data_IF_781716594397
#
_entry.id   IF_781716594397
#
_cell.length_a   1.000
_cell.length_b   1.000
_cell.length_c   1.000
_cell.angle_alpha   90.00
_cell.angle_beta   90.00
_cell.angle_gamma   90.00
#
_symmetry.space_group_name_H-M   'P 1'
#
loop_
_entity.id
_entity.type
_entity.pdbx_description
1 polymer ?
#
# COMPACT_ATOMS: atom_id res chain seq x y z
N UNK A 1 -24.55 36.78 -31.79
CA UNK A 1 -23.12 36.74 -31.00
C UNK A 1 -23.25 35.31 -30.28
N UNK A 2 -22.06 34.11 -31.43
CA UNK A 2 -22.42 33.00 -30.92
C UNK A 2 -21.36 32.81 -29.70
N UNK A 3 -21.19 31.98 -28.98
CA UNK A 3 -20.63 31.58 -27.86
C UNK A 3 -19.37 31.43 -28.14
N UNK A 4 -18.44 31.41 -27.16
CA UNK A 4 -17.09 30.99 -27.44
C UNK A 4 -17.01 29.86 -27.55
N UNK A 5 -16.22 29.29 -28.79
CA UNK A 5 -15.62 27.56 -28.64
C UNK A 5 -14.44 27.64 -27.44
N UNK A 6 -14.90 27.03 -26.43
CA UNK A 6 -13.94 26.28 -25.63
C UNK A 6 -12.90 24.89 -26.03
N UNK A 7 -12.11 25.42 -26.14
CA UNK A 7 -10.76 25.08 -26.42
C UNK A 7 -10.60 23.87 -25.66
N UNK A 8 -10.61 22.65 -25.79
CA UNK A 8 -10.60 21.52 -24.97
C UNK A 8 -8.95 21.52 -24.86
N UNK A 9 -8.67 21.05 -23.61
CA UNK A 9 -7.21 20.58 -23.53
C UNK A 9 -6.61 19.37 -24.62
N UNK A 10 -5.47 19.93 -25.24
CA UNK A 10 -5.00 18.72 -26.31
C UNK A 10 -4.85 17.35 -25.21
N UNK A 11 -5.13 16.31 -26.13
CA UNK A 11 -5.53 15.28 -25.50
C UNK A 11 -3.66 14.23 -25.34
N UNK A 12 -2.81 15.00 -26.11
CA UNK A 12 -1.81 14.92 -25.72
C UNK A 12 -1.28 15.12 -24.32
N UNK A 13 -1.95 16.42 -23.82
CA UNK A 13 -1.00 16.75 -22.27
C UNK A 13 -2.02 15.97 -21.15
N UNK A 14 -2.70 15.14 -21.46
CA UNK A 14 -2.96 14.02 -20.37
C UNK A 14 -1.59 13.04 -20.16
N UNK A 15 -1.14 12.72 -19.05
CA UNK A 15 -0.59 11.55 -18.79
C UNK A 15 -1.03 10.43 -19.73
N UNK A 16 -0.21 9.47 -20.01
CA UNK A 16 -0.55 8.33 -20.85
C UNK A 16 -1.48 7.50 -20.04
N UNK A 17 -2.89 6.76 -20.15
CA UNK A 17 -3.53 5.95 -19.38
C UNK A 17 -2.53 4.46 -18.71
N UNK A 18 -2.95 4.12 -18.54
CA UNK A 18 -2.26 3.17 -17.42
C UNK A 18 -2.08 1.53 -17.94
N UNK A 19 -2.29 1.51 -18.98
CA UNK A 19 -2.41 0.56 -20.21
C UNK A 19 -1.12 1.15 -21.60
N UNK A 20 -1.57 2.60 -21.80
CA UNK A 20 -0.15 2.96 -22.49
C UNK A 20 0.90 3.26 -22.09
N UNK A 21 0.95 3.70 -20.66
CA UNK A 21 2.30 3.87 -19.64
C UNK A 21 3.31 1.98 -19.77
N UNK A 22 2.24 1.37 -19.51
CA UNK A 22 3.03 -0.14 -20.03
C UNK A 22 2.92 -0.51 -21.01
N UNK A 23 2.59 0.59 -22.28
CA UNK A 23 3.31 0.16 -23.56
C UNK A 23 4.04 1.09 -24.22
N UNK A 24 4.41 1.88 -23.37
CA UNK A 24 5.10 2.99 -23.59
C UNK A 24 6.96 2.53 -23.02
N UNK A 25 6.79 1.94 -21.64
CA UNK A 25 8.07 0.64 -21.29
C UNK A 25 8.32 -0.55 -22.16
N UNK A 26 7.19 -0.90 -23.26
CA UNK A 26 8.01 -1.78 -23.94
C UNK A 26 8.59 -1.17 -25.37
N UNK A 27 8.26 -0.25 -25.59
CA UNK A 27 9.19 0.94 -26.73
C UNK A 27 10.80 0.89 -26.12
N UNK A 28 10.24 1.05 -25.08
CA UNK A 28 12.20 0.83 -24.19
C UNK A 28 12.92 -0.69 -24.17
N UNK A 29 12.09 -1.81 -24.39
CA UNK A 29 12.69 -2.93 -24.30
C UNK A 29 12.16 -3.79 -22.94
N UNK A 30 11.57 -3.56 -22.38
CA UNK A 30 10.62 -3.64 -20.90
C UNK A 30 9.27 -3.71 -20.97
N UNK A 31 8.94 -5.27 -20.82
CA UNK A 31 7.55 -5.77 -21.29
C UNK A 31 6.69 -5.88 -20.13
N UNK A 32 6.66 -4.20 -18.81
CA UNK A 32 6.19 -4.10 -17.87
C UNK A 32 4.62 -4.69 -17.91
N UNK A 33 4.28 -5.64 -17.21
CA UNK A 33 2.42 -5.90 -17.10
C UNK A 33 2.17 -6.09 -15.58
N UNK A 34 0.73 -6.14 -15.28
CA UNK A 34 0.54 -6.78 -14.38
C UNK A 34 -0.62 -7.86 -14.42
N UNK A 35 -0.71 -8.30 -12.98
CA UNK A 35 -1.80 -9.71 -13.08
C UNK A 35 -2.58 -9.17 -11.64
N UNK A 36 -3.61 -9.21 -11.61
CA UNK A 36 -4.57 -9.25 -10.21
C UNK A 36 -5.17 -10.41 -9.50
N UNK A 37 -5.16 -10.55 -8.39
CA UNK A 37 -5.28 -11.96 -7.66
C UNK A 37 -6.38 -11.36 -6.56
N UNK A 38 -7.56 -11.63 -6.77
CA UNK A 38 -8.93 -11.02 -6.20
C UNK A 38 -9.38 -12.06 -4.61
N UNK A 39 -9.78 -12.09 -3.89
CA UNK A 39 -10.29 -12.97 -2.95
C UNK A 39 -11.28 -13.70 -3.81
N UNK A 40 -11.99 -14.78 -3.54
CA UNK A 40 -13.50 -15.40 -4.03
C UNK A 40 -14.10 -15.27 -2.62
N UNK A 41 -15.10 -14.79 -3.09
CA UNK A 41 -16.36 -15.24 -1.90
C UNK A 41 -17.02 -16.81 -1.85
N UNK A 42 -16.06 -17.08 -0.07
CA UNK A 42 -16.58 -18.23 0.15
C UNK A 42 -17.92 -18.70 0.75
N UNK A 43 -18.17 -17.44 1.22
CA UNK A 43 -19.86 -17.71 1.91
C UNK A 43 -20.35 -15.95 1.74
N UNK A 44 -21.11 -16.21 1.03
CA UNK A 44 -22.30 -14.76 0.15
C UNK A 44 -22.79 -14.20 1.82
N UNK A 45 -23.09 -14.86 2.60
CA UNK A 45 -23.64 -14.16 4.02
C UNK A 45 -25.16 -14.64 3.60
N UNK A 46 -25.81 -13.75 4.76
CA UNK A 46 -27.36 -14.20 4.48
C UNK A 46 -28.39 -13.03 4.88
N UNK A 47 -29.21 -12.96 5.64
CA UNK A 47 -29.88 -11.80 6.24
C UNK A 47 -29.11 -11.04 7.25
N UNK A 48 -28.62 -12.28 8.31
CA UNK A 48 -28.19 -12.03 9.48
C UNK A 48 -26.78 -12.17 9.87
N UNK A 49 -26.01 -12.50 8.39
CA UNK A 49 -24.62 -12.47 8.34
C UNK A 49 -24.10 -11.96 6.84
N UNK A 50 -22.70 -11.50 7.36
CA UNK A 50 -21.89 -10.80 6.40
C UNK A 50 -21.12 -11.40 5.39
N UNK A 51 -20.68 -11.45 4.25
CA UNK A 51 -20.30 -12.59 3.41
C UNK A 51 -18.50 -12.80 4.33
N UNK A 52 -18.57 -13.86 3.57
CA UNK A 52 -16.80 -14.14 4.07
C UNK A 52 -15.97 -14.31 2.59
N UNK A 53 -14.75 -13.67 2.31
CA UNK A 53 -13.88 -14.08 1.59
C UNK A 53 -12.91 -14.71 2.11
N UNK A 54 -11.92 -15.18 0.93
CA UNK A 54 -10.44 -15.99 1.44
C UNK A 54 -9.49 -14.61 1.57
N UNK A 55 -8.86 -15.13 2.71
CA UNK A 55 -8.19 -14.27 3.01
C UNK A 55 -6.99 -14.28 2.45
N UNK A 56 -6.04 -13.42 2.87
CA UNK A 56 -4.96 -12.46 2.18
C UNK A 56 -3.61 -13.29 1.51
N UNK A 57 -3.59 -14.45 2.83
CA UNK A 57 -3.02 -15.58 2.25
C UNK A 57 -3.38 -16.87 1.02
N UNK A 58 -4.55 -16.69 0.77
CA UNK A 58 -5.04 -17.53 -0.29
C UNK A 58 -4.73 -16.85 -1.14
N UNK A 59 -4.23 -15.63 -1.40
CA UNK A 59 -4.28 -14.88 -3.04
C UNK A 59 -2.52 -14.67 -3.41
N UNK A 60 -2.12 -14.94 -2.11
CA UNK A 60 -0.23 -15.36 -2.62
C UNK A 60 -0.20 -16.63 -3.07
N UNK A 61 -0.90 -17.78 -2.24
CA UNK A 61 -0.41 -19.10 -2.69
C UNK A 61 -1.45 -19.17 -4.27
N UNK A 62 -2.16 -18.52 -4.68
CA UNK A 62 -3.01 -18.13 -6.07
C UNK A 62 -1.73 -17.71 -6.80
N UNK A 63 -1.08 -16.68 -6.65
CA UNK A 63 0.24 -16.17 -7.41
C UNK A 63 0.76 -17.40 -7.46
N UNK A 64 1.38 -17.63 -6.08
CA UNK A 64 2.64 -18.48 -6.38
C UNK A 64 2.28 -20.07 -7.63
N UNK A 65 1.08 -19.98 -7.61
CA UNK A 65 0.44 -21.50 -8.49
C UNK A 65 0.34 -21.02 -9.79
N UNK A 66 0.46 -20.04 -9.70
CA UNK A 66 0.32 -19.08 -11.29
C UNK A 66 1.60 -18.65 -11.96
N UNK A 67 2.46 -18.52 -10.84
CA UNK A 67 3.86 -18.02 -11.31
C UNK A 67 4.37 -19.29 -12.09
N UNK A 68 4.21 -20.68 -11.11
CA UNK A 68 4.64 -22.00 -11.50
C UNK A 68 4.25 -22.20 -12.88
N UNK A 69 3.39 -22.17 -13.70
CA UNK A 69 2.88 -21.74 -14.67
C UNK A 69 3.08 -20.88 -16.05
N UNK A 70 3.43 -19.73 -15.59
CA UNK A 70 4.23 -18.77 -16.14
C UNK A 70 5.20 -18.29 -15.68
N UNK A 71 6.14 -19.33 -15.64
CA UNK A 71 7.61 -19.36 -15.45
C UNK A 71 8.65 -18.21 -16.65
N UNK A 72 7.71 -18.04 -17.73
CA UNK A 72 8.62 -16.85 -18.14
C UNK A 72 8.54 -15.40 -17.64
N UNK A 73 7.54 -15.33 -16.68
CA UNK A 73 7.56 -14.09 -15.80
C UNK A 73 8.17 -13.87 -14.70
N UNK A 74 9.19 -12.67 -14.42
CA UNK A 74 9.49 -12.70 -13.19
C UNK A 74 8.80 -11.36 -12.82
N UNK A 75 8.32 -11.40 -11.21
CA UNK A 75 7.96 -10.15 -10.64
C UNK A 75 8.66 -9.53 -9.81
N UNK A 76 9.17 -8.49 -10.32
CA UNK A 76 10.02 -6.90 -10.06
C UNK A 76 9.21 -6.37 -8.74
N UNK A 77 7.89 -6.29 -8.02
CA UNK A 77 7.67 -5.40 -6.73
C UNK A 77 5.52 -6.48 -7.23
N UNK A 78 5.12 -6.06 -5.87
CA UNK A 78 4.12 -6.76 -5.45
C UNK A 78 3.22 -5.63 -4.55
N UNK A 79 2.12 -5.09 -5.01
CA UNK A 79 1.29 -4.50 -3.50
C UNK A 79 -0.12 -5.15 -3.54
N UNK A 80 -0.35 -4.57 -2.61
CA UNK A 80 -1.91 -5.20 -1.94
C UNK A 80 -2.92 -3.50 -2.68
N UNK A 81 -3.64 -4.14 -3.00
CA UNK A 81 -4.95 -3.19 -3.64
C UNK A 81 -5.99 -3.34 -3.29
N UNK A 82 -6.73 -1.90 -3.32
CA UNK A 82 -8.03 -1.56 -2.29
C UNK A 82 -9.37 -1.11 -3.55
N UNK A 83 -10.08 -2.20 -3.41
CA UNK A 83 -10.88 -2.10 -4.39
C UNK A 83 -12.45 -1.49 -2.96
N UNK A 84 -12.84 -0.46 -3.51
CA UNK A 84 -14.84 -0.61 -3.06
C UNK A 84 -15.23 -1.70 -3.82
N UNK A 85 -15.56 -2.26 -2.82
CA UNK A 85 -16.66 -3.49 -3.26
C UNK A 85 -18.10 -3.09 -3.31
N UNK A 86 -19.13 -3.70 -4.11
CA UNK A 86 -20.33 -3.64 -4.71
C UNK A 86 -20.73 -5.02 -4.69
N UNK A 87 -22.10 -5.41 -4.90
CA UNK A 87 -22.07 -6.95 -4.76
C UNK A 87 -21.53 -7.61 -6.35
N UNK A 88 -20.56 -7.05 -7.25
CA UNK A 88 -19.52 -7.10 -8.40
C UNK A 88 -18.55 -6.36 -8.31
N UNK A 89 -17.34 -6.68 -8.00
CA UNK A 89 -15.90 -5.84 -8.31
C UNK A 89 -15.28 -5.81 -9.73
N UNK A 90 -15.25 -4.70 -10.52
CA UNK A 90 -14.71 -4.41 -11.25
C UNK A 90 -13.47 -3.56 -11.49
N UNK A 91 -12.50 -4.40 -11.63
CA UNK A 91 -11.23 -4.07 -11.72
C UNK A 91 -10.53 -3.15 -12.83
N UNK A 92 -10.93 -3.08 -13.52
CA UNK A 92 -10.76 -2.36 -14.85
C UNK A 92 -11.32 -1.00 -14.53
N UNK A 93 -12.66 -0.77 -13.36
CA UNK A 93 -13.67 0.45 -13.57
C UNK A 93 -12.30 1.42 -12.47
N UNK A 94 -11.84 1.94 -13.04
CA UNK A 94 -11.00 3.52 -12.30
C UNK A 94 -12.32 4.75 -11.56
N UNK A 95 -12.94 4.31 -11.38
CA UNK A 95 -14.43 5.48 -11.27
C UNK A 95 -15.14 4.70 -9.93
N UNK A 96 -15.18 5.23 -9.32
CA UNK A 96 -16.89 5.04 -8.16
C UNK A 96 -17.52 6.51 -7.52
N UNK A 97 -19.07 6.20 -7.56
CA UNK A 97 -19.52 7.06 -6.62
C UNK A 97 -19.68 6.86 -4.90
N UNK A 98 -19.65 7.47 -4.36
CA UNK A 98 -19.96 7.50 -2.96
C UNK A 98 -20.99 7.80 -2.22
N UNK A 99 -22.12 7.06 -2.41
CA UNK A 99 -23.93 7.45 -2.22
C UNK A 99 -24.48 6.99 -0.49
N UNK A 100 -23.52 8.36 0.28
CA UNK A 100 -24.18 7.96 1.93
C UNK A 100 -23.77 7.09 2.99
N UNK A 101 -24.10 7.07 4.15
CA UNK A 101 -23.73 6.79 5.24
C UNK A 101 -23.86 5.20 5.43
N UNK A 102 -24.50 4.59 3.97
CA UNK A 102 -24.98 3.50 5.06
C UNK A 102 -24.11 2.04 5.01
N UNK A 103 -23.29 2.26 4.39
CA UNK A 103 -21.90 1.28 4.59
C UNK A 103 -21.09 0.61 3.09
N UNK A 104 -19.79 0.89 3.14
CA UNK A 104 -19.00 0.68 2.37
C UNK A 104 -18.55 -0.27 1.94
N UNK A 105 -18.32 -1.45 1.76
CA UNK A 105 -17.77 -2.26 1.44
C UNK A 105 -16.09 -2.78 1.01
N UNK A 106 -15.31 -3.23 0.86
CA UNK A 106 -13.85 -2.90 0.67
C UNK A 106 -13.49 -4.44 0.23
N UNK A 107 -12.54 -4.48 -1.00
CA UNK A 107 -11.43 -5.60 -0.85
C UNK A 107 -10.06 -5.54 -1.51
N UNK A 108 -9.52 -6.65 -0.51
CA UNK A 108 -7.73 -6.28 -0.86
C UNK A 108 -7.95 -7.07 -1.80
N UNK A 109 -6.97 -7.17 -2.88
CA UNK A 109 -6.13 -7.79 -4.32
C UNK A 109 -4.83 -7.88 -3.67
N UNK A 110 -4.45 -8.52 -4.62
CA UNK A 110 -2.69 -8.79 -4.70
C UNK A 110 -2.54 -8.49 -6.09
N UNK A 111 -1.58 -7.55 -6.29
CA UNK A 111 -1.49 -7.07 -7.91
C UNK A 111 0.15 -7.48 -7.98
N UNK A 112 0.23 -8.31 -8.70
CA UNK A 112 1.99 -8.01 -9.40
C UNK A 112 2.46 -7.65 -10.38
N UNK A 113 3.92 -6.93 -10.31
CA UNK A 113 4.40 -6.14 -11.39
C UNK A 113 5.14 -6.99 -11.71
N UNK A 114 5.32 -7.16 -13.10
CA UNK A 114 5.69 -8.81 -14.33
C UNK A 114 6.78 -7.88 -14.92
N UNK A 115 7.67 -8.67 -15.10
CA UNK A 115 8.73 -8.08 -16.64
C UNK A 115 8.60 -9.88 -17.07
N UNK A 116 9.33 -9.96 -18.58
CA UNK A 116 9.90 -11.15 -18.78
C UNK A 116 11.25 -11.46 -18.56
N UNK A 117 11.31 -13.02 -17.86
CA UNK A 117 11.99 -13.56 -17.11
C UNK A 117 13.92 -13.30 -17.96
N UNK A 118 14.78 -13.14 -17.83
CA UNK A 118 16.18 -13.00 -18.90
C UNK A 118 16.59 -14.56 -18.54
N UNK A 119 16.62 -14.94 -17.53
CA UNK A 119 17.37 -16.07 -17.27
C UNK A 119 16.50 -17.06 -17.22
N UNK A 120 16.16 -18.30 -18.26
CA UNK A 120 15.08 -19.37 -18.23
C UNK A 120 16.11 -20.65 -17.56
N UNK A 121 17.02 -20.62 -16.58
CA UNK A 121 17.31 -21.52 -16.27
C UNK A 121 17.19 -21.52 -14.80
N UNK A 122 16.62 -20.07 -14.26
CA UNK A 122 16.08 -19.76 -12.42
C UNK A 122 14.91 -20.84 -12.44
N UNK A 123 14.57 -21.53 -11.30
CA UNK A 123 13.12 -21.78 -10.55
C UNK A 123 11.85 -20.40 -10.47
N UNK A 124 10.72 -20.67 -11.06
CA UNK A 124 9.84 -19.74 -10.47
C UNK A 124 9.40 -18.92 -9.57
N UNK A 125 9.46 -18.05 -9.55
CA UNK A 125 9.41 -17.09 -8.58
C UNK A 125 8.37 -18.15 -7.83
N UNK A 126 8.49 -17.57 -6.06
CA UNK A 126 7.65 -17.97 -4.80
C UNK A 126 7.34 -16.94 -4.35
N UNK A 127 6.49 -16.62 -3.39
CA UNK A 127 6.38 -15.38 -3.04
C UNK A 127 6.10 -15.61 -1.57
N UNK A 128 6.42 -14.63 -0.35
CA UNK A 128 6.06 -15.00 0.28
C UNK A 128 5.75 -13.40 1.15
N UNK A 129 5.39 -13.57 2.44
CA UNK A 129 5.01 -12.21 3.19
C UNK A 129 5.23 -12.14 4.50
N UNK A 130 4.78 -11.36 5.58
CA UNK A 130 5.20 -11.21 6.80
C UNK A 130 4.11 -9.61 6.86
N UNK A 131 3.19 -10.03 8.07
CA UNK A 131 2.32 -8.50 8.71
C UNK A 131 3.20 -8.10 9.55
N UNK A 132 3.76 -6.88 10.10
CA UNK A 132 4.42 -6.28 11.17
C UNK A 132 3.52 -5.58 11.90
N UNK A 133 2.79 -6.16 12.73
CA UNK A 133 1.51 -5.29 13.50
C UNK A 133 2.24 -4.10 15.39
N UNK A 134 2.00 -3.59 14.92
CA UNK A 134 1.92 -2.46 16.08
C UNK A 134 2.02 -3.39 17.15
N UNK A 135 2.39 -3.47 18.37
CA UNK A 135 2.17 -4.12 19.94
C UNK A 135 1.66 -2.64 20.52
N UNK A 136 1.05 -3.08 21.35
CA UNK A 136 0.28 -2.08 22.55
C UNK A 136 1.11 -1.60 23.11
N UNK A 137 1.38 -0.60 23.72
CA UNK A 137 2.22 0.00 24.68
C UNK A 137 1.86 0.34 26.02
N UNK A 138 0.72 0.92 25.95
CA UNK A 138 -0.28 1.48 27.04
C UNK A 138 -1.68 1.34 26.96
N UNK A 139 -2.31 0.49 27.74
CA UNK A 139 -3.70 -0.07 27.52
C UNK A 139 -4.23 1.19 27.54
N UNK A 140 -6.04 1.74 27.18
CA UNK A 140 -6.57 2.58 27.55
C UNK A 140 -6.61 3.09 28.48
N UNK A 141 -6.78 4.13 29.02
CA UNK A 141 -6.83 5.03 30.39
C UNK A 141 -8.42 5.25 30.15
N UNK A 142 -8.90 6.02 31.86
CA UNK A 142 -10.14 6.21 31.92
C UNK A 142 -10.74 7.60 30.73
N UNK A 143 -9.71 8.55 30.49
CA UNK A 143 -9.78 9.33 29.01
C UNK A 143 -8.86 8.98 28.46
N UNK A 144 -8.07 8.41 27.94
CA UNK A 144 -7.12 8.13 26.77
C UNK A 144 -7.20 6.95 26.05
N UNK A 145 -6.81 7.27 24.76
CA UNK A 145 -6.75 5.87 23.95
C UNK A 145 -5.28 4.85 24.48
N UNK A 146 -5.83 3.68 23.98
CA UNK A 146 -4.29 3.20 23.85
C UNK A 146 -3.55 3.59 23.28
N UNK A 147 -2.36 3.46 23.27
CA UNK A 147 -1.19 3.90 22.29
C UNK A 147 -0.04 2.45 22.05
N UNK A 148 0.31 2.75 20.80
CA UNK A 148 1.16 1.51 20.59
C UNK A 148 2.35 2.33 19.99
N UNK A 149 3.39 1.26 19.69
CA UNK A 149 4.63 0.99 18.63
C UNK A 149 4.69 1.96 17.68
N UNK A 150 5.68 2.74 17.66
CA UNK A 150 5.83 3.69 16.73
C UNK A 150 7.03 3.18 15.17
N UNK A 151 6.52 3.39 14.27
CA UNK A 151 7.14 2.79 12.65
C UNK A 151 8.67 2.49 13.17
N UNK A 152 9.65 3.29 14.17
CA UNK A 152 10.92 3.21 14.37
C UNK A 152 10.95 2.08 14.69
N UNK A 153 9.91 1.98 16.30
CA UNK A 153 10.18 0.95 17.32
C UNK A 153 10.21 -0.43 16.28
N UNK A 154 8.33 -0.07 15.73
CA UNK A 154 8.38 -1.59 14.69
C UNK A 154 9.63 -2.52 14.05
N UNK A 155 10.02 -1.00 13.46
CA UNK A 155 11.10 -1.71 12.62
C UNK A 155 12.43 -2.11 13.19
N UNK A 156 12.85 -1.50 14.15
CA UNK A 156 14.07 -1.82 14.93
C UNK A 156 13.52 -3.45 15.50
N UNK A 157 11.99 -3.24 16.61
CA UNK A 157 12.07 -4.85 17.18
C UNK A 157 11.97 -5.86 15.64
N UNK A 158 11.79 -5.84 14.60
CA UNK A 158 11.73 -6.67 13.26
C UNK A 158 12.94 -6.72 12.77
N UNK A 159 14.22 -5.83 12.53
CA UNK A 159 15.46 -5.98 12.29
C UNK A 159 16.29 -6.93 13.16
N UNK A 160 15.98 -6.33 14.56
CA UNK A 160 16.38 -7.09 15.77
C UNK A 160 16.01 -8.78 15.70
N UNK A 161 14.78 -9.25 15.21
CA UNK A 161 14.36 -10.25 15.28
C UNK A 161 14.97 -11.33 13.80
N UNK A 162 15.36 -10.60 12.89
CA UNK A 162 15.97 -11.18 11.81
C UNK A 162 17.54 -11.70 11.90
N UNK A 163 18.07 -10.95 12.78
CA UNK A 163 19.62 -11.04 13.42
C UNK A 163 19.81 -12.80 14.16
N UNK A 164 18.33 -13.21 14.39
CA UNK A 164 18.59 -14.47 15.11
C UNK A 164 17.64 -15.51 14.32
N UNK A 165 16.20 -15.18 13.37
CA UNK A 165 15.86 -15.78 12.26
C UNK A 165 15.46 -15.12 11.47
N UNK A 166 16.80 -15.16 9.98
CA UNK A 166 16.90 -14.68 8.64
C UNK A 166 15.57 -14.90 8.22
N UNK A 167 15.18 -13.25 7.48
CA UNK A 167 13.75 -13.55 6.20
C UNK A 167 14.46 -14.82 5.09
N UNK A 168 13.26 -15.35 5.01
CA UNK A 168 12.89 -16.47 4.24
C UNK A 168 13.02 -16.10 2.81
N UNK A 169 14.62 -16.00 2.56
CA UNK A 169 14.33 -14.89 1.00
C UNK A 169 14.91 -13.58 1.06
N UNK A 170 14.81 -12.94 -0.45
CA UNK A 170 14.99 -11.45 -0.67
C UNK A 170 13.46 -10.51 -0.44
N UNK A 171 14.06 -9.42 0.04
CA UNK A 171 12.90 -8.30 0.16
C UNK A 171 12.58 -8.18 -0.94
N UNK A 172 11.05 -7.91 -1.58
CA UNK A 172 10.22 -8.04 -2.70
C UNK A 172 10.06 -5.65 -2.87
N UNK A 173 8.47 -6.08 -1.57
CA UNK A 173 8.45 -4.72 -1.08
C UNK A 173 8.03 -4.67 0.41
N UNK A 174 7.87 -3.36 0.83
CA UNK A 174 7.67 -3.14 1.93
C UNK A 174 6.26 -2.11 1.90
N UNK A 175 5.16 -2.38 2.33
CA UNK A 175 3.99 -1.64 1.91
C UNK A 175 4.02 -1.32 3.49
N UNK A 176 2.73 -0.14 3.65
CA UNK A 176 2.20 0.27 4.89
C UNK A 176 0.82 0.39 4.30
N UNK A 177 0.12 -0.30 5.44
CA UNK A 177 -1.16 0.08 5.14
C UNK A 177 -2.35 0.28 6.44
N UNK A 178 -2.67 1.30 6.11
CA UNK A 178 -3.60 1.64 7.20
C UNK A 178 -5.12 0.53 7.09
N UNK A 179 -5.31 0.68 8.33
CA UNK A 179 -6.18 -0.84 9.11
C UNK A 179 -6.80 0.25 10.09
N UNK A 180 -8.21 -0.35 10.02
CA UNK A 180 -9.50 0.04 10.88
C UNK A 180 -9.51 -1.18 11.77
N UNK A 181 -9.30 -0.40 13.21
CA UNK A 181 -9.57 -2.01 14.43
C UNK A 181 -10.55 -1.23 14.89
N UNK A 182 -11.43 -2.21 15.18
CA UNK A 182 -12.94 -1.97 16.05
C UNK A 182 -12.44 -2.47 17.62
N UNK A 183 -11.48 -3.60 17.31
CA UNK A 183 -11.13 -3.95 19.03
C UNK A 183 -9.89 -4.59 18.44
N UNK A 184 -8.62 -4.37 19.30
CA UNK A 184 -7.26 -5.22 18.81
C UNK A 184 -7.54 -7.00 18.89
N UNK A 185 -8.63 -7.29 19.79
CA UNK A 185 -8.75 -8.32 20.22
C UNK A 185 -8.95 -9.10 18.98
N UNK A 186 -10.10 -8.34 18.01
CA UNK A 186 -10.47 -9.22 16.82
C UNK A 186 -9.84 -8.50 15.38
N UNK A 187 -8.58 -8.35 15.76
CA UNK A 187 -7.85 -7.63 14.73
C UNK A 187 -6.61 -8.55 13.73
N UNK A 188 -7.63 -8.90 12.06
CA UNK A 188 -6.39 -9.89 11.72
C UNK A 188 -6.82 -9.13 10.01
N UNK A 189 -5.10 -8.84 10.37
CA UNK A 189 -4.27 -7.97 9.47
C UNK A 189 -4.07 -8.94 8.04
N UNK A 190 -4.75 -10.40 7.79
CA UNK A 190 -4.75 -11.26 6.51
C UNK A 190 -6.12 -10.81 6.43
N UNK A 191 -7.13 -9.96 6.90
CA UNK A 191 -8.47 -10.05 6.20
C UNK A 191 -8.18 -9.25 4.71
N UNK A 192 -9.32 -10.02 3.86
CA UNK A 192 -9.20 -9.67 2.28
C UNK A 192 -10.51 -8.70 2.35
N UNK A 193 -11.20 -8.63 3.18
CA UNK A 193 -12.41 -8.14 2.72
C UNK A 193 -13.16 -7.14 4.69
N UNK A 194 -13.79 -6.33 4.00
CA UNK A 194 -14.56 -5.72 5.33
C UNK A 194 -15.29 -4.65 4.75
N UNK A 195 -16.29 -4.21 6.21
CA UNK A 195 -17.15 -3.04 5.70
C UNK A 195 -17.07 -2.45 7.04
N UNK A 196 -16.95 -1.16 6.37
CA UNK A 196 -17.06 0.19 7.41
C UNK A 196 -18.43 1.04 7.25
N UNK A 197 -18.85 1.03 8.53
CA UNK A 197 -20.30 1.89 8.57
C UNK A 197 -19.72 3.23 9.16
N UNK A 198 -20.47 4.04 9.37
CA UNK A 198 -20.29 5.56 9.44
C UNK A 198 -20.50 6.41 10.83
N UNK A 199 -19.78 5.17 11.84
CA UNK A 199 -19.33 5.27 13.00
C UNK A 199 -18.28 5.83 13.74
N UNK A 200 -18.56 6.72 14.87
CA UNK A 200 -17.60 6.82 16.07
C UNK A 200 -16.48 6.28 17.01
N UNK A 201 -15.34 6.40 16.95
CA UNK A 201 -14.24 5.73 17.30
C UNK A 201 -13.70 4.37 16.60
N UNK A 202 -12.98 5.30 15.61
CA UNK A 202 -11.60 3.72 15.17
C UNK A 202 -10.65 4.22 15.19
N UNK A 203 -9.87 3.60 15.97
CA UNK A 203 -8.83 3.67 15.83
C UNK A 203 -8.07 2.79 15.06
N UNK A 204 -7.06 3.70 14.00
CA UNK A 204 -6.38 3.22 13.14
C UNK A 204 -4.87 2.73 13.37
N UNK A 205 -4.55 1.06 12.68
CA UNK A 205 -3.27 1.20 13.06
C UNK A 205 -2.43 1.22 11.42
N UNK A 206 -1.25 1.55 11.46
CA UNK A 206 -0.66 1.10 10.27
C UNK A 206 0.05 0.03 10.58
N UNK A 207 -0.44 -1.37 9.59
CA UNK A 207 0.27 -2.64 9.53
C UNK A 207 1.53 -2.09 8.55
N UNK A 208 3.00 -2.88 8.64
CA UNK A 208 3.90 -3.00 7.44
C UNK A 208 3.67 -4.29 7.07
N UNK A 209 3.25 -4.51 6.11
CA UNK A 209 3.53 -5.67 5.36
C UNK A 209 4.63 -5.73 4.48
N UNK A 210 5.88 -6.83 4.57
CA UNK A 210 6.70 -6.92 3.97
C UNK A 210 6.21 -8.38 2.65
N UNK A 211 7.02 -8.00 1.64
CA UNK A 211 7.12 -9.04 0.55
C UNK A 211 8.36 -9.65 0.15
N UNK A 212 8.44 -11.07 0.28
CA UNK A 212 9.62 -11.83 -0.07
C UNK A 212 9.54 -12.60 -1.29
N UNK A 213 10.65 -12.75 -2.09
CA UNK A 213 11.17 -13.93 -2.84
C UNK A 213 11.48 -14.70 -2.03
N UNK A 214 10.70 -15.71 -1.99
CA UNK A 214 11.45 -17.39 -1.21
C UNK A 214 12.61 -17.68 -2.00
N UNK A 215 13.80 -17.85 -0.68
CA UNK A 215 15.10 -18.64 -1.29
C UNK A 215 16.08 -18.65 -0.34
N UNK A 216 17.02 -18.83 -0.21
CA UNK A 216 17.86 -18.70 0.45
C UNK A 216 18.27 -17.12 1.70
N UNK A 217 18.36 -18.15 3.05
CA UNK A 217 18.32 -16.85 3.80
C UNK A 217 18.95 -15.71 3.22
N UNK A 218 18.46 -14.26 3.72
CA UNK A 218 18.94 -12.84 3.35
C UNK A 218 19.03 -12.25 4.72
N UNK A 219 20.02 -12.08 4.61
CA UNK A 219 20.24 -10.52 6.28
C UNK A 219 20.22 -9.10 5.74
N UNK A 220 18.88 -9.22 5.55
CA UNK A 220 18.62 -8.07 4.82
C UNK A 220 17.43 -7.14 6.46
N UNK A 221 18.20 -5.79 6.31
CA UNK A 221 17.08 -5.32 7.16
C UNK A 221 16.56 -4.01 5.99
N UNK A 222 15.45 -4.00 6.84
CA UNK A 222 14.31 -3.10 6.07
C UNK A 222 13.97 -1.74 6.95
N UNK A 223 14.04 -0.94 6.67
CA UNK A 223 14.21 0.72 6.68
C UNK A 223 13.13 1.51 5.65
N UNK A 224 12.75 3.01 6.25
CA UNK A 224 11.73 3.67 6.00
C UNK A 224 12.42 4.99 5.89
N UNK A 225 12.24 6.01 4.68
CA UNK A 225 12.54 7.15 4.59
C UNK A 225 11.32 8.02 4.22
N UNK A 226 10.73 8.90 5.38
CA UNK A 226 9.80 9.61 4.54
C UNK A 226 10.02 11.16 4.70
N UNK A 227 8.59 11.57 3.40
CA UNK A 227 8.91 12.67 3.02
C UNK A 227 7.75 13.54 2.80
N UNK A 228 7.41 14.43 3.89
CA UNK A 228 6.45 15.18 4.45
C UNK A 228 6.43 16.53 3.32
N UNK A 229 4.92 17.01 2.86
CA UNK A 229 5.01 18.30 2.29
C UNK A 229 5.24 18.87 2.75
N UNK A 230 6.02 20.08 2.41
CA UNK A 230 6.71 21.50 3.18
C UNK A 230 5.49 22.38 3.47
N UNK A 231 5.12 22.56 4.36
CA UNK A 231 4.35 24.10 4.44
C UNK A 231 4.66 25.38 4.47
N UNK A 232 3.79 26.01 2.88
CA UNK A 232 4.39 27.24 2.85
C UNK A 232 3.65 28.48 3.50
N UNK A 233 2.68 28.16 3.79
CA UNK A 233 2.19 28.90 5.06
C UNK A 233 1.02 28.42 6.18
N UNK A 234 0.92 28.89 7.16
CA UNK A 234 -0.07 28.20 8.31
C UNK A 234 -1.37 28.63 8.20
N UNK A 235 -2.30 29.46 6.87
CA UNK A 235 -3.64 29.86 7.11
C UNK A 235 -3.63 30.94 8.22
N UNK A 236 -4.99 31.34 8.50
CA UNK A 236 -5.29 32.33 9.55
C UNK A 236 -6.71 31.37 9.47
N UNK A 237 -7.15 33.24 10.13
CA UNK A 237 -8.26 32.68 11.09
C UNK A 237 -9.53 32.60 9.72
N UNK A 238 -9.63 33.02 8.49
CA UNK A 238 -10.70 32.84 6.95
C UNK A 238 -9.49 32.03 6.17
N UNK A 239 -8.19 31.47 6.28
CA UNK A 239 -7.46 31.01 5.29
C UNK A 239 -7.16 29.50 5.95
N UNK A 240 -7.28 28.70 4.97
CA UNK A 240 -6.34 27.52 4.98
C UNK A 240 -4.92 27.56 4.62
N UNK A 241 -3.97 26.48 5.82
CA UNK A 241 -2.81 26.00 5.09
C UNK A 241 -2.31 25.69 3.63
N UNK A 242 -1.57 26.38 3.18
CA UNK A 242 -0.94 25.77 2.00
C UNK A 242 0.57 25.16 1.92
N UNK A 243 0.52 24.33 1.42
CA UNK A 243 1.51 22.93 1.53
C UNK A 243 2.45 23.39 -0.06
N UNK A 244 3.45 23.16 -0.29
CA UNK A 244 4.20 22.47 -1.32
C UNK A 244 3.31 21.63 -2.44
N UNK A 245 3.64 21.64 -3.72
CA UNK A 245 2.90 20.81 -4.78
C UNK A 245 3.54 19.16 -4.31
N UNK A 246 3.23 18.36 -4.38
CA UNK A 246 3.33 17.03 -4.34
C UNK A 246 4.59 16.62 -4.81
N UNK A 247 5.04 17.06 -6.18
CA UNK A 247 5.96 17.22 -6.93
C UNK A 247 7.36 17.53 -6.79
N UNK A 248 7.66 18.62 -5.82
CA UNK A 248 8.68 18.69 -4.67
C UNK A 248 8.80 17.81 -3.24
N UNK A 249 8.18 16.79 -3.30
CA UNK A 249 8.30 15.85 -2.54
C UNK A 249 8.62 14.81 -3.11
N UNK A 250 8.20 14.36 -4.28
CA UNK A 250 9.06 13.56 -5.03
C UNK A 250 9.91 13.86 -5.48
N UNK A 251 10.53 15.26 -6.05
CA UNK A 251 11.84 15.77 -5.99
C UNK A 251 12.78 15.38 -5.09
N UNK A 252 12.35 16.00 -3.67
CA UNK A 252 13.16 15.37 -2.86
C UNK A 252 13.36 13.86 -2.61
N UNK A 253 12.68 12.99 -1.98
CA UNK A 253 12.97 11.47 -2.55
C UNK A 253 13.98 11.18 -2.89
N UNK A 254 13.59 11.78 -4.70
CA UNK A 254 14.29 11.16 -5.41
C UNK A 254 16.18 11.70 -5.65
N UNK A 255 16.42 13.07 -5.00
CA UNK A 255 17.62 13.38 -4.74
C UNK A 255 17.73 12.34 -3.48
N UNK A 256 16.95 12.37 -2.18
CA UNK A 256 17.72 11.21 -1.31
C UNK A 256 18.27 10.15 -2.04
N UNK A 257 17.18 9.51 -2.89
CA UNK A 257 17.77 8.02 -3.23
C UNK A 257 19.11 8.39 -3.77
N UNK A 258 19.24 9.18 -4.95
CA UNK A 258 20.48 9.52 -5.69
C UNK A 258 21.93 9.41 -4.43
N UNK A 259 21.64 10.22 -3.32
CA UNK A 259 22.56 10.05 -2.51
C UNK A 259 22.76 8.60 -1.79
N UNK A 260 22.00 7.72 -1.66
CA UNK A 260 22.69 6.64 -0.99
C UNK A 260 23.19 5.52 -1.76
N UNK A 261 24.73 4.90 -1.20
CA UNK A 261 24.83 3.67 -1.39
C UNK A 261 25.11 2.44 -1.12
N UNK A 262 24.37 2.42 0.12
CA UNK A 262 24.10 0.91 0.93
C UNK A 262 22.80 0.52 1.09
N UNK A 263 21.90 1.71 0.35
CA UNK A 263 20.49 0.68 0.81
C UNK A 263 19.80 0.32 -0.95
N UNK A 264 19.02 -0.37 -0.86
CA UNK A 264 18.12 -1.38 -2.03
C UNK A 264 17.36 -0.59 -1.67
N UNK A 265 16.66 0.58 -3.13
CA UNK A 265 15.31 1.03 -3.02
C UNK A 265 14.33 -0.56 -3.39
N UNK A 266 13.20 -0.59 -2.90
CA UNK A 266 12.33 -1.83 -3.14
C UNK A 266 11.23 -1.43 -3.27
N UNK A 267 10.53 0.06 -3.19
CA UNK A 267 9.03 0.15 -3.51
C UNK A 267 8.74 2.04 -2.69
N UNK A 268 8.03 2.90 -3.22
CA UNK A 268 8.15 3.69 -2.49
C UNK A 268 6.23 3.81 -2.34
N UNK A 269 5.64 4.34 -1.37
CA UNK A 269 4.39 4.41 -1.60
C UNK A 269 3.81 6.19 -0.65
N UNK A 270 2.88 6.54 -1.50
CA UNK A 270 2.39 7.90 -0.72
C UNK A 270 1.26 6.99 0.04
N UNK A 271 1.61 7.93 1.27
CA UNK A 271 -0.19 7.60 2.50
C UNK A 271 -0.94 9.19 2.83
N UNK A 272 -2.09 8.47 2.87
CA UNK A 272 -3.06 10.21 3.31
C UNK A 272 -2.84 9.84 4.50
N UNK A 273 -2.88 11.03 5.59
CA UNK A 273 -3.36 11.53 6.47
C UNK A 273 -3.56 12.55 7.24
N UNK A 274 -4.82 12.30 7.86
CA UNK A 274 -5.61 13.02 7.90
C UNK A 274 -5.12 14.66 9.06
N UNK A 275 -5.15 15.21 8.56
CA UNK A 275 -4.48 16.57 10.13
C UNK A 275 -6.00 17.24 10.54
N UNK A 276 -5.40 16.96 12.22
CA UNK A 276 -6.32 17.51 12.99
C UNK A 276 -5.89 19.57 12.81
N UNK A 277 -6.79 19.99 12.98
CA UNK A 277 -6.88 21.37 12.96
C UNK A 277 -6.30 21.95 13.81
N UNK A 278 -5.18 22.53 13.79
CA UNK A 278 -4.13 23.14 15.23
C UNK A 278 -3.26 22.54 15.19
N UNK A 279 -2.77 21.23 14.92
CA UNK A 279 -1.62 20.83 15.79
C UNK A 279 -0.97 20.50 14.66
N UNK A 280 0.70 20.50 14.95
CA UNK A 280 1.54 20.06 14.47
C UNK A 280 1.72 18.45 13.97
N UNK A 281 1.52 17.85 12.29
CA UNK A 281 1.81 16.87 12.81
C UNK A 281 2.44 15.63 13.25
N UNK A 282 2.51 14.60 14.11
CA UNK A 282 3.32 14.06 14.99
C UNK A 282 4.53 13.42 13.68
N UNK A 283 4.53 13.02 12.37
CA UNK A 283 5.56 12.86 11.62
C UNK A 283 6.73 14.15 11.01
N UNK A 284 6.72 14.80 12.26
CA UNK A 284 7.75 15.72 12.04
C UNK A 284 9.28 14.50 12.42
N UNK A 285 9.51 13.30 12.29
CA UNK A 285 10.56 12.63 11.89
C UNK A 285 11.73 13.59 11.29
N UNK A 286 12.30 14.23 12.28
CA UNK A 286 13.81 14.97 11.70
C UNK A 286 14.76 13.63 11.94
N UNK A 287 15.06 13.07 10.59
CA UNK A 287 16.28 12.22 10.54
C UNK A 287 17.15 12.94 10.53
N UNK A 288 18.31 13.08 11.29
CA UNK A 288 19.50 13.16 11.81
C UNK A 288 20.22 11.73 11.40
N UNK A 289 20.65 11.50 9.97
CA UNK A 289 21.19 10.34 9.72
C UNK A 289 22.27 9.61 10.57
#
# INVERSE_FOLDING_TARGET
MSPPLVEYPDISSFPPSYSEATRQHASLGGALTFVDFLPYCIDPGGFTSSPKFEPFRVLVQRANDWLKQNYTWEVKTCESVEFKATKSINIERMTYYEYGEYSTCYMRGLRLWLVPQLDQSRPAQQLGYANLIPQQTAPPGMFSNPTFETLQELLERYNKHLAYQPAPGRVLAVETQEMKVPSYSDFDPDRSFWTEHGGRNKLFLFVIRVFYELGPAACEEIGVADFVPVRQSAGGAFTMPTYEPFSNVIARAAQWCSQQSYVRFCNAQSLEVKLKSGEQSIFDLNYTG
#
